data_IF_035404035664
#
_entry.id   IF_035404035664
#
_cell.length_a   1.000
_cell.length_b   1.000
_cell.length_c   1.000
_cell.angle_alpha   90.00
_cell.angle_beta   90.00
_cell.angle_gamma   90.00
#
_symmetry.space_group_name_H-M   'P 1'
#
loop_
_entity.id
_entity.type
_entity.pdbx_description
1 polymer ?
#
# COMPACT_ATOMS: atom_id res chain seq x y z
N UNK A 1 -18.96 8.79 0.70
CA UNK A 1 -17.44 8.32 1.53
C UNK A 1 -16.88 9.34 0.05
N UNK A 2 -15.76 10.40 0.70
CA UNK A 2 -15.25 11.20 -0.31
C UNK A 2 -14.35 10.55 -1.35
N UNK A 3 -13.57 9.35 -0.88
CA UNK A 3 -12.71 8.93 -2.21
C UNK A 3 -13.59 8.18 -3.00
N UNK A 4 -14.93 7.35 -2.80
CA UNK A 4 -15.64 6.72 -3.68
C UNK A 4 -16.51 8.32 -4.51
N UNK A 5 -16.60 9.60 -4.16
CA UNK A 5 -16.81 10.58 -5.38
C UNK A 5 -15.65 11.06 -6.07
N UNK A 6 -14.53 10.89 -5.42
CA UNK A 6 -13.42 11.50 -6.39
C UNK A 6 -13.36 10.22 -7.39
N UNK A 7 -13.57 8.91 -7.21
CA UNK A 7 -12.72 8.07 -8.03
C UNK A 7 -14.22 8.13 -8.87
N UNK A 8 -15.25 8.50 -9.06
CA UNK A 8 -16.55 8.40 -9.83
C UNK A 8 -15.97 10.02 -10.67
N UNK A 9 -15.56 10.89 -10.19
CA UNK A 9 -15.52 12.22 -10.75
C UNK A 9 -14.56 12.37 -12.05
N UNK A 10 -13.31 11.68 -11.26
CA UNK A 10 -12.37 11.80 -12.43
C UNK A 10 -12.14 10.00 -13.30
N UNK A 11 -13.24 9.62 -12.91
CA UNK A 11 -13.49 8.35 -13.64
C UNK A 11 -12.21 7.19 -13.57
N UNK A 12 -11.83 7.00 -12.15
CA UNK A 12 -10.46 6.77 -11.96
C UNK A 12 -10.39 5.40 -11.03
N UNK A 13 -9.33 4.68 -10.44
CA UNK A 13 -9.02 4.28 -9.63
C UNK A 13 -8.79 4.76 -8.60
N UNK A 14 -8.80 4.84 -7.05
CA UNK A 14 -8.49 4.89 -5.76
C UNK A 14 -7.49 3.85 -5.07
N UNK A 15 -6.45 3.77 -4.67
CA UNK A 15 -5.53 3.13 -4.08
C UNK A 15 -5.39 3.67 -2.48
N UNK A 16 -5.77 3.25 -1.52
CA UNK A 16 -5.67 4.57 0.07
C UNK A 16 -5.42 3.32 1.12
N UNK A 17 -5.03 3.49 2.12
CA UNK A 17 -4.75 2.99 3.48
C UNK A 17 -5.82 3.58 4.23
N UNK A 18 -6.30 2.94 5.64
CA UNK A 18 -6.71 3.21 6.59
C UNK A 18 -7.11 2.03 7.93
N UNK A 19 -6.74 3.03 8.60
CA UNK A 19 -7.20 1.46 10.35
C UNK A 19 -9.01 1.30 10.14
N UNK A 20 -8.92 0.52 10.18
CA UNK A 20 -10.49 -0.25 9.74
C UNK A 20 -10.35 -0.99 11.11
N UNK A 21 -11.44 -1.43 11.58
CA UNK A 21 -12.63 -2.59 12.47
C UNK A 21 -13.09 -3.25 11.64
N UNK A 22 -12.73 -5.04 11.95
CA UNK A 22 -13.47 -5.85 11.34
C UNK A 22 -15.55 -5.88 12.14
N UNK A 23 -16.15 -5.81 11.43
CA UNK A 23 -17.52 -6.22 11.70
C UNK A 23 -17.94 -6.95 12.85
N UNK A 24 -16.93 -8.17 12.79
CA UNK A 24 -16.56 -9.77 13.99
C UNK A 24 -15.39 -9.63 14.87
N UNK A 25 -15.02 -7.83 15.22
CA UNK A 25 -13.67 -8.29 16.03
C UNK A 25 -13.88 -6.65 16.37
N UNK A 26 -14.83 -6.45 16.56
CA UNK A 26 -14.88 -4.70 17.06
C UNK A 26 -14.38 -4.76 18.00
N UNK A 27 -13.78 -5.29 19.52
CA UNK A 27 -12.54 -4.69 19.96
C UNK A 27 -10.94 -4.61 19.04
N UNK A 28 -10.57 -4.89 18.18
CA UNK A 28 -9.54 -5.08 17.53
C UNK A 28 -9.79 -3.95 16.24
N UNK A 29 -8.38 -3.46 15.60
CA UNK A 29 -8.44 -2.71 14.27
C UNK A 29 -6.99 -3.44 13.87
N UNK A 30 -7.49 -3.37 12.52
CA UNK A 30 -6.35 -4.01 11.01
C UNK A 30 -6.03 -2.60 10.53
N UNK A 31 -4.63 -2.52 10.33
CA UNK A 31 -4.34 -1.73 9.24
C UNK A 31 -4.80 -1.86 7.78
N UNK A 32 -5.71 -1.17 6.79
CA UNK A 32 -6.25 -1.89 5.93
C UNK A 32 -5.96 -1.23 4.45
N UNK A 33 -5.13 -1.52 3.53
CA UNK A 33 -5.16 -0.74 1.96
C UNK A 33 -6.55 -1.63 1.32
N UNK A 34 -7.03 -0.61 0.57
CA UNK A 34 -8.39 -1.01 -0.08
C UNK A 34 -8.09 -0.14 -1.22
N UNK A 35 -8.87 -0.78 -2.52
CA UNK A 35 -8.95 -0.29 -3.76
C UNK A 35 -10.25 0.11 -4.11
N UNK A 36 -10.60 1.39 -4.79
CA UNK A 36 -11.93 1.78 -5.19
C UNK A 36 -11.89 1.59 -6.33
N UNK A 37 -12.80 1.34 -7.16
CA UNK A 37 -13.12 1.64 -9.05
C UNK A 37 -13.94 2.89 -9.36
N UNK A 38 -13.62 3.12 -10.23
CA UNK A 38 -14.44 4.47 -11.04
C UNK A 38 -15.77 4.45 -10.63
N UNK A 39 -16.94 3.16 -10.49
CA UNK A 39 -17.98 3.62 -9.86
C UNK A 39 -18.16 3.62 -8.45
N UNK A 40 -17.11 4.49 -7.64
CA UNK A 40 -16.83 4.44 -6.60
C UNK A 40 -16.98 3.11 -5.44
N UNK A 41 -16.58 1.62 -6.02
CA UNK A 41 -16.92 0.91 -4.97
C UNK A 41 -15.78 0.39 -4.69
N UNK A 42 -15.72 0.06 -3.14
CA UNK A 42 -14.03 -1.00 -2.55
C UNK A 42 -14.61 -2.36 -3.31
N UNK A 43 -13.77 -2.92 -4.21
CA UNK A 43 -13.13 -3.55 -4.55
C UNK A 43 -12.31 -4.62 -4.18
N UNK A 44 -11.67 -4.48 -3.37
CA UNK A 44 -9.90 -5.23 -2.62
C UNK A 44 -10.02 -4.19 -1.33
N UNK A 45 -10.23 -5.37 -0.34
CA UNK A 45 -9.14 -4.77 0.67
C UNK A 45 -8.43 -6.46 1.10
N UNK A 46 -7.01 -5.02 1.69
CA UNK A 46 -5.71 -6.00 1.88
C UNK A 46 -5.56 -5.68 3.40
N UNK A 47 -5.94 -6.91 4.26
CA UNK A 47 -5.70 -6.75 6.10
C UNK A 47 -3.67 -6.78 6.22
N UNK A 48 -3.10 -5.87 6.26
CA UNK A 48 -1.80 -6.02 7.07
C UNK A 48 -1.02 -6.89 7.37
N UNK A 49 -0.74 -8.08 7.12
CA UNK A 49 -0.01 -9.37 7.35
C UNK A 49 0.81 -9.33 8.24
N UNK A 50 2.14 -8.21 8.13
CA UNK A 50 2.90 -7.38 8.51
C UNK A 50 3.32 -6.74 9.06
N UNK A 51 2.44 -6.42 10.22
CA UNK A 51 2.71 -4.90 11.02
C UNK A 51 4.11 -4.96 11.61
N UNK A 52 4.99 -3.56 12.05
CA UNK A 52 5.91 -3.37 12.42
C UNK A 52 5.69 -3.27 13.92
N UNK A 53 6.25 -4.48 14.61
CA UNK A 53 5.84 -4.18 16.43
C UNK A 53 7.30 -3.71 16.37
N UNK A 54 7.06 -3.03 17.21
CA UNK A 54 6.13 -2.64 18.24
C UNK A 54 5.63 -0.89 18.36
N UNK A 55 6.09 -0.80 17.18
CA UNK A 55 5.66 0.52 16.93
C UNK A 55 4.11 0.82 16.37
N UNK A 56 3.49 -0.50 15.43
CA UNK A 56 2.05 -0.60 14.94
C UNK A 56 2.00 -1.14 15.78
N UNK A 57 0.65 -0.98 16.09
CA UNK A 57 -0.36 -1.57 17.10
C UNK A 57 -1.88 -2.28 16.49
N UNK A 58 -1.46 -2.15 15.38
CA UNK A 58 -2.55 -2.84 14.48
C UNK A 58 -2.82 -4.68 14.86
N UNK A 59 -3.53 -4.78 15.00
CA UNK A 59 -4.27 -6.66 14.74
C UNK A 59 -3.48 -7.26 13.25
N UNK A 60 -2.78 -7.93 12.46
CA UNK A 60 -3.00 -8.70 11.57
C UNK A 60 -3.96 -10.21 11.55
N UNK A 61 -3.91 -10.62 10.59
CA UNK A 61 -4.46 -11.73 10.20
C UNK A 61 -3.79 -13.11 11.12
N UNK A 62 -2.27 -12.68 11.42
CA UNK A 62 -1.80 -14.36 12.08
C UNK A 62 -2.25 -14.01 13.48
N UNK A 63 -2.56 -12.61 14.12
CA UNK A 63 -3.08 -12.90 15.19
C UNK A 63 -4.53 -13.24 15.79
N UNK A 64 -5.23 -13.98 14.48
CA UNK A 64 -6.21 -14.11 14.48
C UNK A 64 -6.81 -15.49 13.57
N UNK A 65 -5.80 -16.02 13.67
CA UNK A 65 -5.48 -17.02 12.76
C UNK A 65 -6.47 -18.12 11.85
N UNK A 66 -7.17 -18.42 13.08
CA UNK A 66 -7.91 -19.71 13.16
C UNK A 66 -9.16 -18.89 12.92
N UNK A 67 -9.25 -18.12 13.34
CA UNK A 67 -10.99 -17.13 13.10
C UNK A 67 -10.51 -16.98 11.42
N UNK A 68 -9.18 -16.11 11.18
CA UNK A 68 -9.26 -15.88 9.11
C UNK A 68 -9.19 -16.90 8.77
N UNK A 69 -8.97 -17.87 8.97
CA UNK A 69 -8.79 -19.44 7.55
C UNK A 69 -10.01 -19.80 7.82
N UNK A 70 -11.11 -19.82 8.83
CA UNK A 70 -12.41 -20.32 8.95
C UNK A 70 -13.31 -19.04 8.10
N UNK A 71 -12.67 -18.26 7.91
CA UNK A 71 -13.61 -17.27 7.30
C UNK A 71 -13.41 -17.10 5.88
N UNK A 72 -12.19 -16.69 6.02
CA UNK A 72 -11.66 -16.58 4.34
C UNK A 72 -10.92 -17.31 3.52
N UNK A 73 -10.12 -18.73 4.45
CA UNK A 73 -9.70 -19.69 4.02
C UNK A 73 -8.06 -19.81 3.71
N UNK A 74 -7.80 -21.02 3.39
CA UNK A 74 -5.87 -20.80 3.74
C UNK A 74 -5.40 -20.85 2.32
N UNK A 75 -5.67 -19.26 1.68
CA UNK A 75 -5.45 -19.23 -0.22
C UNK A 75 -4.17 -18.32 0.06
N UNK A 76 -3.28 -18.04 -1.10
CA UNK A 76 -3.09 -16.68 -1.46
C UNK A 76 -3.83 -15.45 -0.91
N UNK A 77 -5.23 -15.67 -1.81
CA UNK A 77 -6.39 -14.74 -1.88
C UNK A 77 -6.81 -14.19 -0.81
N UNK A 78 -6.61 -15.46 0.14
CA UNK A 78 -7.16 -15.07 1.91
C UNK A 78 -6.34 -13.76 2.93
N UNK A 79 -4.52 -13.85 1.90
CA UNK A 79 -3.64 -12.70 2.98
C UNK A 79 -3.00 -11.92 1.77
N UNK A 80 -2.79 -12.51 0.67
CA UNK A 80 -2.32 -11.46 -0.38
C UNK A 80 -3.47 -11.60 -1.47
N UNK A 81 -4.42 -10.57 -1.69
CA UNK A 81 -5.49 -10.96 -2.64
C UNK A 81 -5.32 -9.66 -3.50
N UNK A 82 -5.57 -10.06 -4.52
CA UNK A 82 -5.24 -9.24 -6.13
C UNK A 82 -6.33 -9.00 -6.66
N UNK A 83 -6.98 -8.09 -7.13
CA UNK A 83 -8.09 -7.93 -7.81
C UNK A 83 -7.82 -7.94 -9.69
N UNK A 84 -8.32 -8.26 -10.56
CA UNK A 84 -8.71 -7.70 -12.03
C UNK A 84 -9.76 -6.51 -12.57
N UNK A 85 -8.94 -5.68 -13.23
CA UNK A 85 -9.19 -4.66 -13.10
C UNK A 85 -9.14 -4.30 -14.93
N UNK A 86 -9.68 -3.23 -15.53
CA UNK A 86 -9.42 -2.91 -16.59
C UNK A 86 -8.00 -1.81 -17.07
N UNK A 87 -7.49 -1.94 -15.84
CA UNK A 87 -6.03 -1.41 -15.76
C UNK A 87 -4.77 -2.17 -15.26
N UNK A 88 -4.92 -3.58 -15.42
CA UNK A 88 -4.09 -4.91 -14.70
C UNK A 88 -4.88 -5.19 -14.02
N UNK A 89 -3.91 -6.37 -12.90
CA UNK A 89 -4.07 -6.77 -11.73
C UNK A 89 -3.61 -6.12 -10.75
N UNK A 90 -4.19 -5.66 -9.92
CA UNK A 90 -3.96 -5.18 -8.43
C UNK A 90 -4.11 -5.50 -6.97
N UNK A 91 -2.41 -5.06 -6.82
CA UNK A 91 -2.55 -5.47 -5.44
C UNK A 91 -1.59 -4.78 -4.60
N UNK A 92 -2.07 -4.41 -3.02
CA UNK A 92 -1.67 -4.19 -2.32
C UNK A 92 -0.32 -4.87 -1.13
N UNK A 93 0.65 -4.03 -0.90
CA UNK A 93 1.52 -4.23 0.12
C UNK A 93 2.12 -3.29 0.79
N UNK A 94 1.64 -3.30 2.03
CA UNK A 94 1.72 -1.81 2.71
C UNK A 94 2.96 -1.85 3.36
N UNK A 95 3.81 -0.40 3.65
CA UNK A 95 5.16 -0.45 4.12
C UNK A 95 6.14 -1.45 4.80
N UNK A 96 6.43 -1.43 5.71
CA UNK A 96 7.08 -2.82 5.79
C UNK A 96 6.83 -4.20 5.38
N UNK A 97 5.48 -4.56 4.88
CA UNK A 97 5.53 -5.67 4.35
C UNK A 97 6.42 -5.55 3.06
N UNK A 98 6.74 -4.74 2.34
CA UNK A 98 7.85 -4.92 1.19
C UNK A 98 9.12 -5.16 2.06
N UNK A 99 9.28 -5.36 3.19
CA UNK A 99 10.94 -5.40 3.91
C UNK A 99 11.03 -6.88 3.43
N UNK A 100 10.07 -7.52 3.39
CA UNK A 100 10.09 -9.33 3.62
C UNK A 100 9.79 -9.58 1.78
N UNK A 101 10.57 -9.85 1.36
CA UNK A 101 10.57 -10.80 -0.18
C UNK A 101 8.93 -11.48 -0.54
N UNK A 102 8.92 -12.25 1.00
CA UNK A 102 7.51 -13.32 0.25
C UNK A 102 6.57 -12.52 0.15
N UNK A 103 6.25 -11.82 1.07
CA UNK A 103 4.79 -10.85 0.84
C UNK A 103 4.72 -10.06 -0.57
N UNK A 104 6.05 -9.85 -1.35
CA UNK A 104 5.93 -9.36 -2.89
C UNK A 104 5.76 -10.71 -3.89
N UNK A 105 6.66 -11.77 -3.38
CA UNK A 105 6.48 -12.97 -3.74
C UNK A 105 4.95 -13.84 -4.41
N UNK A 106 4.05 -13.69 -2.92
CA UNK A 106 2.89 -13.74 -2.79
C UNK A 106 1.67 -13.20 -3.39
N UNK A 107 2.15 -11.66 -3.68
CA UNK A 107 1.09 -11.04 -4.65
C UNK A 107 1.69 -11.58 -6.18
N UNK A 108 2.86 -11.58 -6.54
CA UNK A 108 3.37 -12.04 -7.87
C UNK A 108 2.98 -13.16 -8.01
N UNK A 109 2.62 -14.57 -7.40
CA UNK A 109 1.90 -15.75 -7.43
C UNK A 109 0.62 -15.63 -7.24
N UNK A 110 0.08 -14.51 -6.57
CA UNK A 110 -1.59 -14.50 -6.92
C UNK A 110 -1.78 -13.73 -8.15
N UNK A 111 -0.62 -13.48 -9.17
CA UNK A 111 -0.87 -12.63 -10.24
C UNK A 111 -0.92 -10.68 -10.43
N UNK A 112 -0.60 -10.55 -9.31
CA UNK A 112 -0.16 -8.85 -9.36
C UNK A 112 0.46 -8.31 -10.27
N UNK A 113 0.09 -7.41 -10.81
CA UNK A 113 0.83 -6.59 -11.91
C UNK A 113 1.15 -5.31 -11.69
N UNK A 114 0.48 -4.80 -10.74
CA UNK A 114 0.51 -3.42 -10.25
C UNK A 114 0.66 -3.29 -8.87
N UNK A 115 1.42 -2.97 -7.74
CA UNK A 115 1.33 -3.00 -6.49
C UNK A 115 1.60 -1.76 -5.73
N UNK A 116 0.96 -1.65 -5.06
CA UNK A 116 0.97 -0.04 -4.83
C UNK A 116 1.38 -0.81 -2.74
N UNK A 117 2.64 0.43 -2.47
CA UNK A 117 3.32 0.38 -1.07
C UNK A 117 3.31 1.59 -0.51
N UNK A 118 2.27 2.25 -0.26
CA UNK A 118 2.58 3.45 0.70
C UNK A 118 3.63 3.36 1.76
N UNK A 119 3.66 4.26 2.32
CA UNK A 119 4.71 4.30 3.61
C UNK A 119 4.55 5.62 4.06
N UNK A 120 4.92 5.83 5.72
CA UNK A 120 5.66 6.86 6.15
C UNK A 120 7.26 6.68 6.40
N UNK A 121 8.14 6.84 5.34
CA UNK A 121 9.23 5.72 5.72
C UNK A 121 10.46 6.36 6.33
N UNK A 122 10.29 7.17 7.36
CA UNK A 122 10.92 7.49 8.43
C UNK A 122 12.33 7.28 7.83
N UNK A 123 13.63 6.76 9.27
CA UNK A 123 14.63 6.62 8.99
C UNK A 123 15.77 5.70 7.45
N UNK A 124 14.59 5.25 7.19
CA UNK A 124 14.88 4.37 6.05
C UNK A 124 14.77 4.81 4.77
N UNK A 125 13.95 6.22 4.82
CA UNK A 125 14.57 7.17 3.30
C UNK A 125 15.57 7.53 3.24
N UNK A 126 16.26 7.79 4.18
CA UNK A 126 17.63 8.79 4.05
C UNK A 126 18.79 8.12 3.62
N UNK A 127 18.42 6.35 4.08
CA UNK A 127 19.53 5.26 3.74
C UNK A 127 18.79 4.63 2.27
N UNK A 128 17.93 5.32 1.04
CA UNK A 128 17.38 4.77 0.20
C UNK A 128 16.97 3.37 0.69
N UNK A 129 16.99 2.90 1.93
CA UNK A 129 16.48 1.26 1.59
C UNK A 129 15.09 0.68 1.53
N UNK A 130 13.95 1.88 1.51
CA UNK A 130 12.50 1.47 1.14
C UNK A 130 12.73 1.52 -0.39
N UNK A 131 13.46 2.68 -1.29
CA UNK A 131 13.60 2.54 -2.69
C UNK A 131 14.51 1.20 -3.21
N UNK A 132 15.49 0.91 -2.34
CA UNK A 132 16.12 -0.57 -2.75
C UNK A 132 15.32 -1.29 -2.91
N UNK A 133 14.47 -1.84 -1.56
CA UNK A 133 13.42 -2.65 -1.58
C UNK A 133 12.67 -3.17 -2.75
N UNK A 134 12.36 -1.61 -2.75
CA UNK A 134 11.20 -1.59 -4.05
C UNK A 134 11.72 -1.98 -5.14
N UNK A 135 12.12 -1.40 -5.94
CA UNK A 135 13.18 -1.91 -6.80
C UNK A 135 13.48 -3.37 -6.97
N UNK A 136 13.78 -4.22 -5.96
CA UNK A 136 14.17 -5.74 -5.78
C UNK A 136 12.99 -6.53 -6.26
N UNK A 137 11.69 -5.70 -5.21
CA UNK A 137 10.62 -6.24 -5.06
C UNK A 137 9.98 -6.43 -6.90
N UNK A 138 10.10 -4.97 -7.21
CA UNK A 138 9.94 -5.25 -8.93
C UNK A 138 10.59 -5.84 -10.22
N UNK A 139 11.35 -6.18 -9.85
CA UNK A 139 12.65 -6.74 -10.02
C UNK A 139 12.30 -8.49 -10.34
N UNK A 140 12.40 -8.52 -9.42
CA UNK A 140 12.53 -10.00 -8.91
C UNK A 140 11.04 -10.78 -9.11
N UNK A 141 9.94 -10.23 -9.41
CA UNK A 141 8.53 -10.81 -9.41
C UNK A 141 8.26 -10.05 -10.65
N UNK A 142 8.56 -9.12 -11.16
CA UNK A 142 8.43 -8.68 -12.56
C UNK A 142 6.81 -8.25 -12.72
N UNK A 143 6.66 -7.03 -11.54
CA UNK A 143 5.52 -6.03 -11.31
C UNK A 143 6.11 -4.80 -11.30
N UNK A 144 4.85 -4.00 -11.49
CA UNK A 144 5.26 -2.27 -11.31
C UNK A 144 4.87 -1.80 -9.75
N UNK A 145 5.44 -1.59 -8.74
CA UNK A 145 5.55 -0.75 -7.89
C UNK A 145 5.34 0.95 -7.67
N UNK A 146 4.32 1.12 -6.84
CA UNK A 146 3.73 2.24 -6.93
C UNK A 146 3.55 2.91 -5.60
N UNK A 147 4.83 3.43 -5.16
CA UNK A 147 5.11 3.96 -3.93
C UNK A 147 4.59 5.81 -3.53
N UNK A 148 3.88 6.09 -3.03
CA UNK A 148 3.11 7.07 -2.38
C UNK A 148 3.58 7.12 -0.66
N UNK A 149 4.25 8.19 -0.56
CA UNK A 149 5.27 8.06 0.91
C UNK A 149 4.70 9.07 1.44
N UNK A 150 4.58 9.67 3.02
CA UNK A 150 4.32 10.76 3.78
C UNK A 150 5.66 11.70 3.52
N UNK A 151 5.18 12.60 3.59
CA UNK A 151 6.21 14.15 3.23
C UNK A 151 6.24 14.86 4.92
N UNK A 152 5.05 15.21 4.98
CA UNK A 152 4.93 15.53 6.02
C UNK A 152 3.87 15.54 7.30
N UNK A 153 4.12 15.46 8.48
CA UNK A 153 2.66 15.10 9.15
C UNK A 153 2.33 15.96 10.27
N UNK A 154 0.83 16.43 10.19
CA UNK A 154 0.43 17.74 11.36
C UNK A 154 -0.35 16.94 12.08
N UNK A 155 -0.99 17.02 13.25
CA UNK A 155 -1.89 16.65 13.92
C UNK A 155 -3.27 17.20 13.29
N UNK A 156 -3.36 18.13 13.62
CA UNK A 156 -4.41 18.78 12.82
C UNK A 156 -4.65 20.09 11.58
N UNK A 157 -5.24 20.18 10.79
CA UNK A 157 -5.32 20.69 9.53
C UNK A 157 -4.75 21.96 9.62
N UNK A 158 -5.28 22.76 10.69
CA UNK A 158 -5.15 24.50 10.94
C UNK A 158 -3.76 24.44 11.50
N UNK A 159 -2.90 23.01 12.03
CA UNK A 159 -1.88 23.52 12.41
C UNK A 159 -0.10 23.80 11.16
N UNK A 160 0.16 24.86 11.31
CA UNK A 160 1.69 25.60 10.30
C UNK A 160 3.12 24.55 11.08
N UNK A 161 3.21 24.18 11.98
CA UNK A 161 4.06 23.19 12.31
C UNK A 161 3.93 21.69 12.74
N UNK A 162 4.46 21.11 11.94
CA UNK A 162 4.44 19.44 11.40
C UNK A 162 4.87 19.26 13.28
N UNK A 163 4.50 17.74 13.09
CA UNK A 163 4.99 17.20 14.42
C UNK A 163 6.53 16.57 14.02
N UNK A 164 6.10 15.54 12.99
CA UNK A 164 7.47 14.70 12.18
C UNK A 164 7.45 15.23 10.35
N UNK A 165 8.63 15.37 9.65
CA UNK A 165 9.00 15.39 8.71
C UNK A 165 9.77 13.74 8.15
N UNK A 166 8.66 12.93 7.15
CA UNK A 166 9.19 11.83 6.58
C UNK A 166 9.76 11.42 5.35
N UNK A 167 10.16 12.66 4.39
CA UNK A 167 10.96 12.90 3.40
C UNK A 167 10.42 12.84 2.44
N UNK A 168 8.77 11.99 1.99
CA UNK A 168 8.36 11.66 1.17
C UNK A 168 8.97 10.49 0.15
N UNK A 169 9.48 11.09 -1.02
CA UNK A 169 10.27 10.34 -2.11
C UNK A 169 9.68 9.43 -2.60
N UNK A 170 8.22 9.81 -2.99
CA UNK A 170 7.32 9.15 -3.84
C UNK A 170 7.85 8.86 -5.24
N UNK A 171 7.66 7.41 -5.16
CA UNK A 171 8.00 7.00 -7.23
C UNK A 171 7.05 5.81 -7.52
N UNK A 172 7.49 5.61 -8.85
CA UNK A 172 7.14 4.65 -9.59
C UNK A 172 8.10 3.60 -10.52
N UNK A 173 8.31 2.42 -10.02
CA UNK A 173 9.10 1.72 -10.27
C UNK A 173 8.47 0.33 -11.72
N UNK A 174 8.91 0.29 -12.58
CA UNK A 174 8.94 -0.61 -13.63
C UNK A 174 9.41 -2.24 -13.35
N UNK A 175 8.66 -2.69 -13.94
CA UNK A 175 9.26 -4.85 -13.57
C UNK A 175 10.20 -4.74 -14.10
N UNK A 176 11.47 -3.91 -14.57
CA UNK A 176 12.34 -3.86 -14.62
C UNK A 176 13.42 -3.16 -13.34
N UNK A 177 12.78 -2.76 -12.47
CA UNK A 177 13.38 -2.11 -11.44
C UNK A 177 13.49 -0.81 -11.40
N UNK A 178 13.40 -0.12 -12.41
CA UNK A 178 13.44 1.18 -13.06
C UNK A 178 13.12 1.95 -12.27
N UNK A 179 13.11 3.38 -12.17
CA UNK A 179 12.23 4.93 -11.59
C UNK A 179 11.60 5.33 -12.93
N UNK A 180 10.14 5.16 -13.11
CA UNK A 180 9.70 5.89 -13.95
C UNK A 180 9.30 6.98 -13.90
N UNK A 181 9.26 7.47 -12.42
CA UNK A 181 8.65 8.73 -11.84
C UNK A 181 9.18 9.05 -10.21
N UNK A 182 9.99 9.64 -9.68
CA UNK A 182 10.41 10.23 -8.13
C UNK A 182 10.10 11.98 -7.93
N UNK A 183 9.48 11.69 -6.95
CA UNK A 183 9.43 12.94 -6.19
C UNK A 183 11.13 12.79 -5.97
N UNK A 184 11.41 14.24 -5.24
CA UNK A 184 12.84 14.75 -5.04
C UNK A 184 12.56 14.47 -3.51
N UNK A 185 13.55 14.30 -2.81
CA UNK A 185 13.25 14.60 -1.16
C UNK A 185 12.80 15.81 -0.78
N UNK A 186 11.62 16.23 0.48
CA UNK A 186 11.47 17.50 1.11
C UNK A 186 10.17 16.60 1.26
N UNK A 187 9.52 17.77 2.87
CA UNK A 187 8.46 18.21 3.31
C UNK A 187 7.35 18.89 2.27
N UNK A 188 6.16 18.61 2.65
CA UNK A 188 5.41 19.29 1.58
C UNK A 188 4.43 17.91 0.83
N UNK A 189 3.29 18.41 0.49
CA UNK A 189 2.37 17.56 -0.45
C UNK A 189 2.78 18.40 -1.78
N UNK A 190 2.65 16.96 -2.64
CA UNK A 190 3.23 16.54 -4.10
C UNK A 190 2.62 15.71 -4.60
N UNK A 191 3.02 15.19 -5.65
CA UNK A 191 2.80 13.87 -6.79
C UNK A 191 3.75 13.57 -7.39
N UNK A 192 3.98 12.38 -7.73
CA UNK A 192 4.40 12.10 -8.99
C UNK A 192 4.14 11.11 -10.13
N UNK A 193 3.99 11.66 -11.00
CA UNK A 193 2.92 10.82 -12.58
C UNK A 193 3.68 9.68 -13.22
N UNK A 194 3.68 8.64 -13.86
CA UNK A 194 3.83 7.73 -15.08
C UNK A 194 2.86 7.15 -15.64
N UNK A 195 4.10 6.52 -16.61
CA UNK A 195 2.66 5.44 -17.62
C UNK A 195 3.02 4.52 -17.34
N UNK A 196 2.06 3.44 -16.71
CA UNK A 196 2.36 2.15 -16.57
C UNK A 196 2.54 0.85 -17.99
N UNK A 197 2.72 0.83 -18.95
CA UNK A 197 2.49 -0.48 -19.76
C UNK A 197 2.61 -1.49 -19.30
N UNK A 198 1.37 -2.76 -19.05
CA UNK A 198 1.06 -4.05 -18.56
C UNK A 198 0.96 -4.68 -19.60
#
# INVERSE_FOLDING_TARGET
DELGKIAKEYNAFVVAQAKARHPDLEDRFFNVGFIINPRGRVILKHYKVSPLFPVEHSVCPHDVYDWWVEKYGKTLNAFWPVVDTEIGRLGIMMANEGSYPENARALAMNGAEVVYRASYPHPATGNEIFEIQSRARALDNNMYIVAPNMGTYYLFPEETTPIDTFGGRSFIIDYKGRIVGRQDYGAGSTYVGGVVDI
#
